data_IF_843707197102
#
_entry.id   IF_843707197102
#
_cell.length_a   1.000
_cell.length_b   1.000
_cell.length_c   1.000
_cell.angle_alpha   90.00
_cell.angle_beta   90.00
_cell.angle_gamma   90.00
#
_symmetry.space_group_name_H-M   'P 1'
#
loop_
_entity.id
_entity.type
_entity.pdbx_description
1 polymer ?
#
# COMPACT_ATOMS: atom_id res chain seq x y z
N UNK A 1 -7.45 12.35 -4.28
CA UNK A 1 -7.85 12.52 -4.82
C UNK A 1 -6.85 12.69 -6.26
N UNK A 2 -7.30 12.04 -7.21
CA UNK A 2 -6.45 12.33 -8.31
C UNK A 2 -6.74 13.90 -9.03
N UNK A 3 -6.15 14.48 -10.16
CA UNK A 3 -6.15 15.38 -10.91
C UNK A 3 -7.85 15.58 -11.35
N UNK A 4 -8.42 15.21 -11.83
CA UNK A 4 -9.53 14.79 -11.75
C UNK A 4 -10.90 14.72 -10.98
N UNK A 5 -10.68 14.64 -10.05
CA UNK A 5 -11.19 14.07 -8.16
C UNK A 5 -11.70 12.91 -8.16
N UNK A 6 -10.98 11.91 -8.84
CA UNK A 6 -11.69 10.25 -8.75
C UNK A 6 -10.88 9.72 -7.46
N UNK A 7 -11.74 8.96 -6.97
CA UNK A 7 -11.16 8.24 -5.42
C UNK A 7 -9.98 7.43 -5.80
N UNK A 8 -9.12 7.14 -5.19
CA UNK A 8 -7.52 6.41 -5.33
C UNK A 8 -8.18 5.16 -4.18
N UNK A 9 -7.73 3.74 -4.76
CA UNK A 9 -7.42 3.00 -3.51
C UNK A 9 -6.66 2.20 -3.59
N UNK A 10 -5.54 1.70 -2.19
CA UNK A 10 -4.65 0.99 -2.36
C UNK A 10 -5.04 -0.36 -2.02
N UNK A 11 -4.24 -1.61 -2.42
CA UNK A 11 -4.83 -2.80 -1.70
C UNK A 11 -3.11 -3.70 -1.96
N UNK A 12 -3.13 -3.54 -0.60
CA UNK A 12 -1.68 -4.87 -0.44
C UNK A 12 -2.70 -6.13 -0.29
N UNK A 13 -2.34 -6.72 -1.52
CA UNK A 13 -2.64 -8.80 -1.17
C UNK A 13 -1.54 -9.22 -0.74
N UNK A 14 -1.86 -9.19 0.29
CA UNK A 14 -0.30 -10.09 1.61
C UNK A 14 -1.19 -11.73 1.05
N UNK A 15 -0.30 -12.39 1.64
CA UNK A 15 -0.79 -13.90 1.29
C UNK A 15 -1.73 -14.00 2.85
N UNK A 16 -1.16 -13.77 4.31
CA UNK A 16 -2.37 -13.92 4.72
C UNK A 16 -3.22 -13.32 5.27
N UNK A 17 -3.38 -11.61 5.00
CA UNK A 17 -3.71 -10.90 4.78
C UNK A 17 -4.21 -9.82 3.93
N UNK A 18 -5.05 -9.15 3.12
CA UNK A 18 -5.82 -8.43 2.18
C UNK A 18 -5.22 -7.36 3.45
N UNK A 19 -5.03 -6.13 2.63
CA UNK A 19 -5.32 -4.51 3.66
C UNK A 19 -5.86 -3.54 2.17
N UNK A 20 -7.06 -3.22 2.42
CA UNK A 20 -7.42 -1.62 1.61
C UNK A 20 -7.78 -0.57 1.99
N UNK A 21 -7.57 0.10 1.40
CA UNK A 21 -8.05 1.51 1.82
C UNK A 21 -7.75 2.55 0.42
N UNK A 22 -7.61 3.85 1.04
CA UNK A 22 -7.88 5.27 0.36
C UNK A 22 -6.62 6.05 0.00
N UNK A 23 -5.74 6.44 -0.86
CA UNK A 23 -4.68 6.80 -1.34
C UNK A 23 -4.96 8.38 -0.27
N UNK A 24 -3.95 8.45 0.53
CA UNK A 24 -3.82 9.44 1.67
C UNK A 24 -4.23 9.32 3.13
N UNK A 25 -4.90 7.86 3.66
CA UNK A 25 -5.11 7.21 4.60
C UNK A 25 -3.88 7.09 5.52
N UNK A 26 -3.68 7.22 6.64
CA UNK A 26 -2.93 6.71 6.96
C UNK A 26 -2.59 5.22 7.44
N UNK A 27 -4.02 4.64 8.01
CA UNK A 27 -4.58 3.70 8.28
C UNK A 27 -5.25 2.86 7.13
N UNK A 28 -5.31 1.38 6.85
CA UNK A 28 -5.81 0.71 5.87
C UNK A 28 -7.06 0.80 6.67
N UNK A 29 -8.34 1.06 5.75
CA UNK A 29 -9.64 1.34 5.90
C UNK A 29 -10.18 -0.08 6.62
N UNK A 30 -9.73 -1.67 5.52
CA UNK A 30 -9.90 -2.57 5.94
C UNK A 30 -8.81 -3.45 5.85
N UNK A 31 -9.03 -4.77 6.71
CA UNK A 31 -8.37 -5.64 6.77
C UNK A 31 -8.66 -6.89 7.07
N UNK A 32 -8.67 -7.60 6.50
CA UNK A 32 -9.15 -9.21 6.21
C UNK A 32 -8.33 -10.42 5.79
N UNK A 33 -9.03 -11.53 6.21
CA UNK A 33 -8.23 -12.47 6.00
C UNK A 33 -7.79 -13.19 4.40
N UNK A 34 -7.28 -13.78 3.73
CA UNK A 34 -6.66 -13.74 2.27
C UNK A 34 -7.67 -15.02 1.85
N UNK A 35 -8.54 -15.46 2.41
CA UNK A 35 -9.26 -16.77 1.89
C UNK A 35 -10.83 -16.50 1.15
N UNK A 36 -10.49 -17.86 0.64
CA UNK A 36 -12.03 -18.47 0.08
C UNK A 36 -12.55 -20.09 1.07
N UNK A 37 -13.41 -20.21 1.38
CA UNK A 37 -14.20 -21.36 2.06
C UNK A 37 -15.64 -21.30 1.10
N UNK A 38 -15.28 -22.96 0.85
CA UNK A 38 -16.16 -23.69 0.05
C UNK A 38 -17.17 -24.29 1.22
N UNK A 39 -18.25 -24.31 1.50
CA UNK A 39 -19.12 -25.66 2.29
C UNK A 39 -19.07 -27.18 2.29
N UNK A 40 -18.42 -27.87 3.35
CA UNK A 40 -18.27 -29.40 3.08
C UNK A 40 -19.31 -29.84 3.08
N UNK A 41 -19.32 -30.78 2.05
CA UNK A 41 -21.28 -31.70 1.84
C UNK A 41 -21.89 -32.04 3.05
N UNK A 42 -20.76 -32.21 3.48
CA UNK A 42 -21.39 -33.06 5.25
C UNK A 42 -21.52 -31.90 6.72
N UNK A 43 -21.44 -30.64 5.96
CA UNK A 43 -21.52 -29.76 7.04
C UNK A 43 -23.26 -29.46 6.75
N UNK A 44 -23.16 -29.55 5.58
CA UNK A 44 -24.92 -28.93 5.38
C UNK A 44 -26.54 -29.98 6.09
N UNK A 45 -26.27 -30.69 6.42
CA UNK A 45 -26.91 -31.64 7.43
C UNK A 45 -26.88 -31.80 8.58
N UNK A 46 -25.85 -32.08 9.41
CA UNK A 46 -26.12 -31.79 10.93
C UNK A 46 -24.45 -31.55 11.30
N UNK A 47 -25.32 -30.76 12.76
CA UNK A 47 -24.47 -30.43 14.08
C UNK A 47 -25.68 -30.06 14.73
N UNK A 48 -26.43 -31.00 15.68
CA UNK A 48 -26.51 -30.27 17.58
C UNK A 48 -27.92 -29.47 17.21
N UNK A 49 -27.91 -28.17 18.15
CA UNK A 49 -28.92 -27.65 18.35
C UNK A 49 -29.26 -26.50 17.96
N UNK A 50 -28.08 -26.16 17.19
CA UNK A 50 -28.09 -24.60 16.20
C UNK A 50 -28.55 -25.48 14.88
N UNK A 51 -29.14 -25.08 14.27
CA UNK A 51 -30.05 -24.96 12.94
C UNK A 51 -29.07 -24.07 12.07
N UNK A 52 -28.09 -24.84 11.47
CA UNK A 52 -27.19 -23.53 10.13
C UNK A 52 -28.34 -23.43 9.13
N UNK A 53 -29.70 -23.04 9.64
CA UNK A 53 -30.42 -23.12 8.34
C UNK A 53 -30.10 -21.37 7.01
N UNK A 54 -29.73 -22.03 6.00
CA UNK A 54 -28.89 -21.14 5.21
C UNK A 54 -27.95 -21.62 4.29
N UNK A 55 -26.92 -22.30 4.93
CA UNK A 55 -25.66 -22.65 4.11
C UNK A 55 -26.40 -23.90 2.50
N UNK A 56 -26.39 -23.31 1.67
CA UNK A 56 -25.79 -23.82 0.57
C UNK A 56 -24.76 -24.42 -0.10
N UNK A 57 -24.28 -25.41 -0.58
CA UNK A 57 -23.34 -25.86 -1.05
C UNK A 57 -22.73 -25.07 -1.90
N UNK A 58 -23.22 -24.46 -3.10
CA UNK A 58 -22.97 -22.95 -3.71
C UNK A 58 -22.55 -21.35 -2.83
N UNK A 59 -22.89 -21.83 -1.50
CA UNK A 59 -22.64 -20.39 -1.07
C UNK A 59 -20.87 -20.51 -0.72
N UNK A 60 -20.12 -19.15 -1.40
CA UNK A 60 -18.93 -19.30 -1.45
C UNK A 60 -18.75 -17.91 -0.69
N UNK A 61 -17.94 -18.18 0.62
CA UNK A 61 -17.58 -17.55 1.62
C UNK A 61 -15.68 -16.86 2.05
N UNK A 62 -15.62 -15.38 1.80
CA UNK A 62 -14.58 -14.80 1.38
C UNK A 62 -14.39 -14.27 2.88
N UNK A 63 -12.82 -13.71 3.36
CA UNK A 63 -12.52 -12.81 4.62
C UNK A 63 -12.91 -13.44 5.66
N UNK A 64 -13.49 -12.53 6.33
CA UNK A 64 -14.05 -12.39 7.80
C UNK A 64 -14.54 -13.73 8.43
N UNK A 65 -16.13 -14.08 6.80
CA UNK A 65 -16.92 -14.82 7.12
C UNK A 65 -16.38 -16.34 6.97
N UNK A 66 -15.20 -16.42 5.96
CA UNK A 66 -15.06 -18.11 5.61
C UNK A 66 -13.99 -18.07 7.18
N UNK A 67 -13.45 -17.02 7.58
CA UNK A 67 -12.55 -16.88 8.77
C UNK A 67 -13.45 -17.62 10.08
N UNK A 68 -14.81 -17.36 10.47
CA UNK A 68 -15.76 -17.56 11.14
C UNK A 68 -15.96 -18.68 11.39
N UNK A 69 -16.58 -19.31 10.36
CA UNK A 69 -17.45 -20.45 9.59
C UNK A 69 -16.11 -21.39 9.16
N UNK A 70 -14.42 -21.37 9.28
CA UNK A 70 -13.80 -22.32 8.98
C UNK A 70 -13.61 -23.48 9.47
N UNK A 71 -14.14 -23.97 10.37
CA UNK A 71 -14.40 -25.62 10.96
C UNK A 71 -15.25 -26.50 9.48
N UNK A 72 -16.47 -25.55 9.50
CA UNK A 72 -17.19 -26.11 8.14
C UNK A 72 -17.17 -25.50 6.93
N UNK A 73 -16.23 -25.40 6.72
CA UNK A 73 -15.58 -25.13 4.94
C UNK A 73 -14.09 -25.48 4.56
N UNK A 74 -14.43 -26.30 3.27
CA UNK A 74 -12.87 -26.62 2.51
C UNK A 74 -12.44 -25.04 2.49
N UNK A 75 -11.03 -24.94 2.61
CA UNK A 75 -10.38 -23.19 3.09
C UNK A 75 -9.52 -23.33 1.82
N UNK A 76 -9.43 -22.73 1.22
CA UNK A 76 -8.12 -22.17 -0.06
C UNK A 76 -7.55 -21.01 0.40
N UNK A 77 -6.53 -20.65 0.01
CA UNK A 77 -5.99 -19.24 0.23
C UNK A 77 -4.91 -19.21 -1.59
N UNK A 78 -5.67 -18.03 -2.11
CA UNK A 78 -5.41 -17.70 -3.54
C UNK A 78 -3.90 -17.65 -3.66
N UNK A 79 -3.10 -16.91 -2.40
CA UNK A 79 -2.19 -16.61 -2.66
C UNK A 79 -1.23 -17.70 -2.13
N UNK A 80 0.18 -17.67 -2.55
CA UNK A 80 0.99 -18.36 -1.57
C UNK A 80 2.87 -17.53 -1.90
N UNK A 81 3.16 -17.20 -0.59
CA UNK A 81 4.66 -16.69 -0.64
C UNK A 81 4.16 -15.31 -1.51
N UNK A 82 3.55 -14.59 -1.17
CA UNK A 82 2.86 -13.33 -2.03
C UNK A 82 2.82 -13.10 -3.64
N UNK A 83 2.61 -14.07 -3.99
CA UNK A 83 1.95 -14.95 -5.42
C UNK A 83 1.18 -15.46 -5.81
N UNK A 84 0.32 -14.74 -6.70
CA UNK A 84 -1.15 -15.39 -6.82
C UNK A 84 -1.12 -17.01 -7.34
N UNK A 85 -1.25 -17.62 -6.78
CA UNK A 85 -1.66 -19.35 -7.61
C UNK A 85 -3.29 -19.73 -7.83
N UNK A 86 -4.50 -19.24 -7.39
CA UNK A 86 -5.52 -19.32 -8.18
C UNK A 86 -5.95 -18.18 -8.25
N UNK A 87 -6.11 -18.11 -9.78
CA UNK A 87 -7.10 -16.69 -10.40
C UNK A 87 -8.06 -16.87 -10.16
N UNK A 88 -8.94 -17.63 -9.70
CA UNK A 88 -10.36 -17.74 -9.57
C UNK A 88 -10.44 -17.76 -8.22
N UNK A 89 -9.91 -18.06 -7.53
CA UNK A 89 -10.22 -17.52 -5.66
C UNK A 89 -9.90 -16.37 -5.66
N UNK A 90 -8.72 -15.97 -6.23
CA UNK A 90 -8.24 -14.29 -5.68
C UNK A 90 -8.97 -13.46 -7.05
N UNK A 91 -10.00 -13.93 -7.72
CA UNK A 91 -11.23 -12.78 -8.07
C UNK A 91 -12.64 -12.88 -6.87
N UNK A 92 -12.48 -14.08 -6.38
CA UNK A 92 -13.70 -13.60 -5.18
C UNK A 92 -12.87 -13.20 -4.30
N UNK A 93 -12.04 -13.01 -3.72
CA UNK A 93 -10.79 -11.85 -2.74
C UNK A 93 -11.53 -10.73 -3.64
N UNK A 94 -10.89 -10.35 -4.80
CA UNK A 94 -11.28 -9.03 -5.46
C UNK A 94 -12.78 -8.74 -5.15
N UNK A 95 -13.80 -9.53 -5.40
CA UNK A 95 -15.03 -9.40 -5.54
C UNK A 95 -15.76 -8.74 -3.89
N UNK A 96 -15.24 -9.78 -3.35
CA UNK A 96 -15.46 -9.28 -1.68
C UNK A 96 -14.67 -7.82 -1.19
N UNK A 97 -13.64 -8.14 -1.55
CA UNK A 97 -12.67 -5.95 -1.45
C UNK A 97 -13.49 -5.02 -2.19
N UNK A 98 -14.13 -5.15 -3.41
CA UNK A 98 -14.38 -4.13 -4.19
C UNK A 98 -16.18 -3.77 -3.91
N UNK A 99 -16.61 -4.50 -3.71
CA UNK A 99 -17.82 -5.25 -3.56
C UNK A 99 -18.33 -4.73 -2.34
N UNK A 100 -19.82 -4.39 -2.08
CA UNK A 100 -20.41 -3.53 -0.96
C UNK A 100 -20.17 -4.00 0.50
N UNK A 101 -20.02 -5.55 0.88
CA UNK A 101 -19.29 -5.82 1.89
C UNK A 101 -18.20 -5.12 2.49
N UNK A 102 -16.85 -4.58 1.66
CA UNK A 102 -15.81 -3.61 2.07
C UNK A 102 -15.77 -2.65 1.38
N UNK A 103 -15.13 -2.27 0.20
CA UNK A 103 -14.85 -1.14 -0.14
C UNK A 103 -16.51 0.08 -0.91
N UNK A 104 -17.29 -0.89 -0.97
CA UNK A 104 -18.02 -0.65 -1.87
C UNK A 104 -18.48 0.48 -2.64
N UNK A 105 -17.37 0.25 -4.19
CA UNK A 105 -16.92 1.04 -4.96
C UNK A 105 -17.48 0.40 -6.56
N UNK A 106 -17.43 1.75 -7.34
CA UNK A 106 -17.80 1.51 -8.84
C UNK A 106 -15.97 1.17 -9.27
N UNK A 107 -15.26 0.55 -9.92
CA UNK A 107 -14.17 0.31 -10.38
C UNK A 107 -14.00 1.46 -11.90
N UNK A 108 -14.89 1.68 -12.89
CA UNK A 108 -15.33 2.48 -13.35
C UNK A 108 -14.75 4.07 -13.21
N UNK A 109 -15.07 4.47 -11.95
CA UNK A 109 -14.63 6.11 -11.29
C UNK A 109 -13.99 5.96 -10.68
N UNK A 110 -12.79 4.70 -10.57
CA UNK A 110 -12.07 4.76 -9.45
C UNK A 110 -10.64 4.33 -10.22
N UNK A 111 -9.83 4.53 -9.62
CA UNK A 111 -7.96 3.98 -9.45
C UNK A 111 -7.84 3.34 -8.56
N UNK A 112 -6.76 2.20 -9.26
CA UNK A 112 -6.16 1.43 -8.47
C UNK A 112 -4.86 1.29 -8.03
N UNK A 113 -4.03 1.26 -6.66
CA UNK A 113 -2.68 0.69 -6.77
C UNK A 113 -2.40 -0.62 -5.83
N UNK A 114 -2.68 -1.59 -6.50
CA UNK A 114 -1.89 -2.78 -6.06
C UNK A 114 -0.52 -3.19 -5.58
N UNK A 115 -0.15 -4.14 -4.92
CA UNK A 115 1.49 -4.02 -4.50
C UNK A 115 1.36 -5.60 -5.09
N UNK A 116 2.74 -5.99 -5.46
CA UNK A 116 3.19 -7.10 -5.55
C UNK A 116 4.51 -7.59 -5.07
N UNK A 117 4.94 -9.15 -4.56
CA UNK A 117 6.44 -9.30 -3.94
C UNK A 117 7.52 -9.01 -4.78
N UNK A 118 8.70 -8.63 -4.45
CA UNK A 118 9.86 -9.06 -5.37
C UNK A 118 10.24 -10.31 -6.14
N UNK A 119 10.29 -10.15 -7.25
CA UNK A 119 10.86 -10.83 -8.16
C UNK A 119 9.40 -12.06 -8.38
N UNK A 120 7.80 -11.29 -8.37
CA UNK A 120 6.66 -11.55 -9.00
C UNK A 120 6.78 -11.39 -10.61
N UNK A 121 6.52 -13.45 -11.62
CA UNK A 121 6.92 -13.40 -12.74
C UNK A 121 6.00 -12.11 -13.49
N UNK A 122 6.33 -11.56 -14.47
CA UNK A 122 5.97 -10.78 -15.73
C UNK A 122 4.56 -11.15 -15.44
N UNK A 123 4.26 -12.26 -16.41
CA UNK A 123 3.22 -13.15 -16.63
C UNK A 123 1.92 -12.52 -15.42
N UNK A 124 2.04 -12.94 -14.29
CA UNK A 124 1.58 -12.90 -13.06
C UNK A 124 0.90 -11.21 -12.95
N UNK A 125 1.88 -9.90 -13.08
CA UNK A 125 1.71 -8.97 -13.37
C UNK A 125 1.03 -8.77 -14.59
N UNK A 126 1.41 -9.08 -15.28
CA UNK A 126 0.06 -9.04 -16.78
C UNK A 126 -1.52 -9.30 -16.38
N UNK A 127 -1.57 -10.13 -15.84
CA UNK A 127 -2.39 -10.96 -15.72
C UNK A 127 -3.50 -10.08 -14.60
N UNK A 128 -2.79 -9.63 -13.20
CA UNK A 128 -3.62 -8.66 -12.31
C UNK A 128 -4.11 -7.95 -13.17
N UNK A 129 -3.24 -7.01 -14.21
CA UNK A 129 -3.84 -5.87 -14.88
C UNK A 129 -4.64 -6.18 -15.66
N UNK A 130 -4.40 -6.96 -16.38
CA UNK A 130 -5.68 -7.90 -17.91
C UNK A 130 -6.98 -7.81 -16.46
N UNK A 131 -7.01 -8.50 -15.47
CA UNK A 131 -8.10 -8.90 -14.76
C UNK A 131 -8.54 -7.46 -14.09
N UNK A 132 -7.55 -6.06 -13.65
CA UNK A 132 -8.20 -5.15 -12.75
C UNK A 132 -9.10 -4.15 -14.25
N UNK A 133 -8.78 -4.33 -15.71
CA UNK A 133 -9.14 -3.52 -16.95
C UNK A 133 -10.14 -3.97 -17.27
N UNK A 134 -10.31 -5.68 -18.00
CA UNK A 134 -11.51 -6.32 -18.31
C UNK A 134 -12.43 -7.24 -17.41
N UNK A 135 -12.09 -7.21 -16.35
CA UNK A 135 -13.24 -7.71 -15.20
C UNK A 135 -13.95 -6.73 -14.44
N UNK A 136 -12.95 -6.00 -13.85
CA UNK A 136 -13.43 -5.06 -13.00
C UNK A 136 -13.72 -3.38 -14.08
N UNK A 137 -13.19 -2.99 -15.13
CA UNK A 137 -12.70 -1.91 -15.17
C UNK A 137 -12.55 -0.41 -14.56
N UNK A 138 -11.59 -0.75 -13.82
CA UNK A 138 -11.09 0.14 -13.05
C UNK A 138 -10.62 1.33 -14.16
N UNK A 139 -10.84 2.53 -13.73
CA UNK A 139 -10.69 3.49 -14.44
C UNK A 139 -8.90 4.39 -14.79
N UNK A 140 -7.59 3.29 -14.05
CA UNK A 140 -6.24 3.14 -13.98
C UNK A 140 -5.63 2.43 -12.67
N UNK A 141 -5.18 1.64 -13.31
CA UNK A 141 -4.40 0.22 -12.22
C UNK A 141 -2.61 0.97 -12.25
N UNK A 142 -2.19 0.96 -11.47
CA UNK A 142 -0.60 0.56 -10.86
C UNK A 142 -0.25 -0.37 -9.97
N UNK A 143 0.95 -1.42 -10.49
CA UNK A 143 1.04 -2.18 -9.27
C UNK A 143 2.66 -1.78 -9.13
N UNK A 144 2.90 -1.62 -7.52
CA UNK A 144 4.28 -1.26 -7.26
C UNK A 144 4.83 -2.44 -6.36
N UNK A 145 5.83 -2.63 -6.08
CA UNK A 145 6.68 -3.50 -5.34
C UNK A 145 6.62 -3.29 -3.88
N UNK A 146 6.15 -4.22 -3.22
CA UNK A 146 6.10 -3.73 -1.74
C UNK A 146 7.38 -3.16 -0.63
N UNK A 147 8.74 -3.77 -1.38
CA UNK A 147 9.81 -3.70 -0.66
C UNK A 147 10.27 -2.09 -1.01
N UNK A 148 9.63 -1.92 -2.33
CA UNK A 148 9.64 -0.10 -3.29
C UNK A 148 9.20 0.65 -2.24
N UNK A 149 7.67 0.31 -1.47
CA UNK A 149 7.14 1.19 -1.39
C UNK A 149 7.13 1.27 0.26
N UNK A 150 7.65 0.10 0.68
CA UNK A 150 8.31 0.68 2.24
C UNK A 150 9.37 1.61 2.34
N UNK A 151 10.26 1.74 1.36
CA UNK A 151 11.31 2.13 1.31
C UNK A 151 10.66 3.53 1.57
N UNK A 152 10.48 4.12 0.41
CA UNK A 152 9.84 5.27 0.61
C UNK A 152 9.15 5.81 1.31
N UNK A 153 8.21 5.10 2.34
CA UNK A 153 7.62 5.55 3.42
C UNK A 153 8.21 5.55 4.42
N UNK A 154 9.26 4.79 4.64
CA UNK A 154 10.66 5.01 5.54
C UNK A 154 11.22 5.95 5.65
N UNK A 155 11.76 6.28 3.96
CA UNK A 155 12.93 7.69 3.73
C UNK A 155 12.00 9.11 4.14
N UNK A 156 10.52 9.09 3.71
CA UNK A 156 9.66 10.00 4.17
C UNK A 156 9.36 10.42 5.76
N UNK A 157 9.19 9.37 6.23
CA UNK A 157 9.23 9.64 8.00
C UNK A 157 10.10 10.24 8.14
N UNK A 158 11.48 9.43 8.25
CA UNK A 158 12.82 10.22 8.45
C UNK A 158 12.89 11.44 8.02
N UNK A 159 12.42 11.85 6.80
CA UNK A 159 12.98 13.47 6.30
C UNK A 159 11.71 14.12 7.19
N UNK A 160 10.56 14.04 7.53
CA UNK A 160 9.69 14.20 8.08
C UNK A 160 9.88 14.88 9.55
N UNK A 161 10.61 13.61 10.33
CA UNK A 161 11.18 13.90 11.71
C UNK A 161 12.62 14.77 11.80
N UNK A 162 13.35 14.79 11.07
CA UNK A 162 14.55 15.13 11.23
C UNK A 162 15.27 16.15 10.37
N UNK A 163 14.63 16.40 9.24
CA UNK A 163 15.18 17.21 8.18
C UNK A 163 14.24 18.86 8.65
N UNK A 164 15.11 19.65 8.21
CA UNK A 164 14.96 21.12 8.26
C UNK A 164 15.65 21.96 7.87
N UNK A 165 14.78 23.23 7.55
CA UNK A 165 15.53 24.56 6.49
C UNK A 165 16.56 25.07 7.36
N UNK A 166 18.18 25.22 6.87
CA UNK A 166 18.89 25.83 7.48
C UNK A 166 19.13 27.57 6.89
N UNK A 167 18.97 28.16 8.24
CA UNK A 167 18.72 29.66 7.68
C UNK A 167 20.04 30.70 6.96
N UNK A 168 21.31 29.67 7.41
CA UNK A 168 22.69 30.00 6.65
C UNK A 168 23.42 28.98 6.95
N UNK A 169 23.12 28.33 5.45
CA UNK A 169 24.10 27.17 4.78
C UNK A 169 25.79 27.20 5.25
N UNK A 170 26.64 28.09 5.45
CA UNK A 170 27.70 27.87 5.83
C UNK A 170 27.81 27.61 7.10
N UNK A 171 27.11 28.00 8.34
CA UNK A 171 27.15 28.13 9.14
C UNK A 171 26.94 26.64 9.30
N UNK A 172 25.79 25.84 8.69
CA UNK A 172 25.45 24.74 9.26
C UNK A 172 26.30 23.87 8.41
N UNK A 173 26.74 23.67 7.55
CA UNK A 173 27.89 22.91 6.78
C UNK A 173 28.95 23.02 7.84
N UNK A 174 29.48 24.20 8.54
CA UNK A 174 30.55 24.15 9.56
C UNK A 174 30.04 23.45 10.21
N UNK A 175 29.08 23.57 11.08
CA UNK A 175 28.64 22.63 12.11
C UNK A 175 28.66 20.95 12.45
N UNK A 176 28.22 20.88 10.65
CA UNK A 176 28.23 19.43 10.35
C UNK A 176 29.72 19.01 10.45
N UNK A 177 30.38 19.45 9.91
CA UNK A 177 32.06 19.04 9.59
C UNK A 177 32.77 19.01 10.81
N UNK A 178 32.69 20.08 11.35
CA UNK A 178 33.62 20.54 12.98
C UNK A 178 32.82 20.14 14.18
N UNK A 179 31.98 19.51 14.12
CA UNK A 179 30.71 19.11 15.10
C UNK A 179 29.93 18.05 15.38
N UNK A 180 29.71 17.27 16.30
CA UNK A 180 28.75 16.39 16.69
C UNK A 180 27.06 17.42 16.97
N UNK A 181 26.99 18.18 17.19
CA UNK A 181 25.53 19.25 17.27
C UNK A 181 24.72 18.71 16.58
N UNK A 182 24.65 18.65 15.50
CA UNK A 182 23.35 18.04 14.18
C UNK A 182 22.82 16.55 14.26
N UNK A 183 23.86 15.97 14.50
CA UNK A 183 23.78 14.67 14.78
C UNK A 183 22.92 13.68 15.77
N UNK A 184 21.34 13.55 15.17
CA UNK A 184 20.63 12.65 15.57
C UNK A 184 20.73 10.94 15.38
N UNK A 185 20.34 10.48 16.32
CA UNK A 185 20.16 9.30 16.01
C UNK A 185 18.26 8.75 15.57
N UNK A 186 18.27 7.77 14.58
CA UNK A 186 17.09 7.46 14.24
C UNK A 186 16.92 5.68 13.85
N UNK A 187 15.92 5.06 14.58
CA UNK A 187 16.00 3.63 14.83
C UNK A 187 14.68 3.61 13.66
N UNK A 188 15.55 2.92 12.76
CA UNK A 188 14.91 2.06 11.76
C UNK A 188 13.36 0.88 12.14
N UNK A 189 12.93 0.46 11.54
CA UNK A 189 11.68 -0.68 11.46
C UNK A 189 12.64 -2.16 12.48
N UNK A 190 13.64 -2.11 11.90
CA UNK A 190 14.49 -3.43 12.25
C UNK A 190 15.15 -3.44 13.68
N UNK A 191 14.99 -2.34 13.91
CA UNK A 191 15.47 -1.82 15.17
C UNK A 191 16.67 -1.31 15.02
N UNK A 192 17.72 -0.83 13.94
CA UNK A 192 18.86 -0.99 13.46
C UNK A 192 19.19 0.57 14.05
N UNK A 193 19.79 1.28 14.93
CA UNK A 193 20.28 2.73 14.98
C UNK A 193 21.13 2.77 14.08
N UNK A 194 20.49 3.96 13.15
CA UNK A 194 21.67 4.91 11.88
C UNK A 194 21.76 6.50 12.66
N UNK A 195 22.93 7.14 12.27
CA UNK A 195 23.34 8.26 12.58
C UNK A 195 22.71 9.11 11.13
N UNK A 196 22.39 10.34 11.85
CA UNK A 196 21.51 11.75 10.55
C UNK A 196 22.18 12.82 10.93
N UNK A 197 23.10 13.61 10.23
CA UNK A 197 23.54 14.36 10.88
C UNK A 197 23.56 15.45 9.57
N UNK A 198 24.17 16.16 9.13
CA UNK A 198 24.31 17.19 7.44
C UNK A 198 23.00 17.27 6.74
N UNK A 199 23.16 15.81 6.42
CA UNK A 199 22.30 15.62 5.74
C UNK A 199 20.91 15.84 6.39
N UNK A 200 20.30 16.41 7.12
CA UNK A 200 19.17 17.28 8.01
C UNK A 200 19.23 17.83 6.91
N UNK A 201 19.73 19.09 6.78
CA UNK A 201 19.79 20.34 6.53
C UNK A 201 20.03 20.50 4.80
N UNK A 202 20.68 19.39 4.34
CA UNK A 202 21.26 19.37 2.87
C UNK A 202 20.10 18.67 1.52
N UNK A 203 19.45 17.36 2.62
CA UNK A 203 18.15 17.70 1.65
C UNK A 203 17.01 18.47 1.22
N UNK A 204 16.98 19.43 2.10
CA UNK A 204 15.55 20.26 2.05
C UNK A 204 16.14 21.50 0.95
N UNK A 205 17.45 21.51 0.88
CA UNK A 205 18.14 22.72 0.51
C UNK A 205 18.03 22.71 -1.28
N UNK A 206 17.44 21.62 -1.54
CA UNK A 206 17.19 21.34 -3.38
C UNK A 206 16.12 22.16 -3.38
N UNK A 207 15.27 22.76 -2.37
CA UNK A 207 14.20 23.59 -2.69
C UNK A 207 15.05 25.10 -3.49
N UNK A 208 15.82 25.25 -2.70
CA UNK A 208 16.61 26.90 -3.04
C UNK A 208 17.57 26.46 -3.46
N UNK A 209 18.28 25.08 -4.12
CA UNK A 209 19.10 24.95 -5.04
C UNK A 209 18.42 23.91 -5.75
N UNK A 210 18.35 23.82 -6.91
CA UNK A 210 17.63 22.70 -7.38
C UNK A 210 18.47 21.58 -8.24
N UNK A 211 20.11 22.49 -8.53
CA UNK A 211 21.08 21.92 -9.10
C UNK A 211 21.79 20.75 -7.97
N UNK A 212 21.55 20.53 -6.88
CA UNK A 212 22.29 19.97 -5.94
C UNK A 212 21.19 18.34 -6.48
N UNK A 213 20.35 18.07 -7.07
CA UNK A 213 19.63 17.35 -7.31
C UNK A 213 19.28 17.17 -8.97
N UNK A 214 20.20 17.75 -9.89
CA UNK A 214 20.36 17.70 -11.49
C UNK A 214 19.12 18.24 -11.98
N UNK A 215 18.46 19.20 -11.36
CA UNK A 215 16.94 19.98 -11.60
C UNK A 215 17.81 21.00 -12.40
N UNK A 216 17.31 21.54 -13.64
CA UNK A 216 17.48 22.61 -13.96
C UNK A 216 16.54 23.68 -14.00
N UNK A 217 16.54 24.99 -12.84
CA UNK A 217 15.90 25.66 -12.56
C UNK A 217 16.00 26.65 -11.59
N UNK A 218 15.36 27.79 -11.48
CA UNK A 218 15.38 28.80 -10.22
C UNK A 218 14.97 27.99 -8.76
N UNK A 219 15.93 28.18 -7.46
CA UNK A 219 15.02 27.74 -6.17
C UNK A 219 13.53 28.86 -5.94
N UNK A 220 13.38 27.88 -4.62
CA UNK A 220 11.73 28.49 -4.44
C UNK A 220 11.75 30.08 -4.66
N UNK A 221 12.97 30.58 -3.40
CA UNK A 221 12.95 32.12 -3.24
C UNK A 221 13.31 32.93 -4.38
N UNK A 222 14.34 32.53 -5.57
CA UNK A 222 14.15 33.78 -6.75
C UNK A 222 12.87 33.58 -7.23
N UNK A 223 11.99 32.06 -7.40
CA UNK A 223 10.30 32.00 -7.94
C UNK A 223 9.74 32.94 -7.68
N UNK A 224 9.51 32.56 -6.44
CA UNK A 224 8.66 34.10 -5.41
C UNK A 224 9.28 35.91 -5.83
N UNK A 225 10.33 35.63 -5.80
CA UNK A 225 10.90 37.01 -6.55
C UNK A 225 10.54 37.76 -7.64
N UNK A 226 10.87 36.49 -9.02
CA UNK A 226 10.70 36.81 -10.33
C UNK A 226 8.89 36.74 -10.27
N UNK A 227 8.08 35.69 -9.41
CA UNK A 227 6.81 35.86 -9.86
C UNK A 227 5.80 37.03 -9.55
N UNK A 228 6.72 37.83 -8.13
CA UNK A 228 5.66 39.25 -7.18
C UNK A 228 6.51 40.40 -8.43
N UNK A 229 7.65 40.59 -8.89
CA UNK A 229 8.11 41.59 -9.37
C UNK A 229 7.37 41.79 -10.80
#
# INVERSE_FOLDING_TARGET
MDSEGRKVIVCDNGTGFVKCGYAGSNFPAYIFPSMVGRPIIRAVNKIGDIEVKGLHVDDLMVGDEASALRSLLEVNYPMENGVVRNWEDMCHVWDYTFGPKKMDLNPRDTKILLTEPPMNPTKNREKMIEVMFEKYGFAGAYVAIQAVLTLYAQVRMMKEKLCYIGYDIETEQRLALETTVLVEPYTLPDGRIIKVGGERFEAPEALFQPHLINVEGQGIAELVFNTIQ
#
